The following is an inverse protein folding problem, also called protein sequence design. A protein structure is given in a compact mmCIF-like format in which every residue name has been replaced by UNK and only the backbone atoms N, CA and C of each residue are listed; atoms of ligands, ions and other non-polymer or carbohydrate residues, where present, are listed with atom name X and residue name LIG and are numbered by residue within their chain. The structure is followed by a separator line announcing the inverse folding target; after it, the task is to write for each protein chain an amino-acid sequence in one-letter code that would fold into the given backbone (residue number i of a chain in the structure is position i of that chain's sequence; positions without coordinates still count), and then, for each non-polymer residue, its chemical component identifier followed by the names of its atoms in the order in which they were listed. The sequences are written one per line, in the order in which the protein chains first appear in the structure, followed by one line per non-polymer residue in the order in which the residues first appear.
data_IF_005507737841
#
_entry.id   IF_005507737841
#
_cell.length_a   1.000
_cell.length_b   1.000
_cell.length_c   1.000
_cell.angle_alpha   90.00
_cell.angle_beta   90.00
_cell.angle_gamma   90.00
#
_symmetry.space_group_name_H-M   'P 1'
#
loop_
_entity.id
_entity.type
_entity.pdbx_description
1 polymer ?
#
# COMPACT_ATOMS: atom_id res chain seq x y z
N UNK A 1 15.29 10.88 -19.96
CA UNK A 1 16.43 9.71 -20.07
C UNK A 1 17.01 9.97 -19.37
N UNK A 2 17.89 8.81 -18.82
CA UNK A 2 18.79 9.47 -17.35
C UNK A 2 20.40 9.84 -17.47
N UNK A 3 20.78 10.70 -16.99
CA UNK A 3 22.14 11.02 -17.20
C UNK A 3 23.22 10.11 -17.73
N UNK A 4 23.96 10.21 -18.76
CA UNK A 4 24.76 9.20 -19.11
C UNK A 4 26.23 9.09 -18.20
N UNK A 5 25.95 10.32 -17.16
CA UNK A 5 27.74 9.93 -16.15
C UNK A 5 26.75 9.20 -14.52
N UNK A 6 25.54 9.18 -14.48
CA UNK A 6 25.00 8.37 -13.51
C UNK A 6 24.97 6.53 -13.77
N UNK A 7 25.98 6.03 -14.69
CA UNK A 7 26.32 4.14 -14.94
C UNK A 7 26.42 3.67 -13.32
N UNK A 8 26.93 4.53 -12.48
CA UNK A 8 26.90 3.91 -10.98
C UNK A 8 25.18 3.70 -10.21
N UNK A 9 24.73 4.37 -10.56
CA UNK A 9 23.52 4.18 -9.93
C UNK A 9 22.18 2.64 -11.23
N UNK A 10 21.85 2.31 -10.24
CA UNK A 10 20.86 1.01 -10.41
C UNK A 10 19.95 1.00 -11.72
N UNK A 11 19.07 2.36 -11.63
CA UNK A 11 18.42 2.70 -12.82
C UNK A 11 18.96 3.35 -13.71
N UNK A 12 20.01 3.13 -14.40
CA UNK A 12 20.74 3.71 -15.04
C UNK A 12 20.41 2.33 -16.16
N UNK A 13 20.81 1.37 -15.75
CA UNK A 13 20.63 -0.11 -16.22
C UNK A 13 19.53 -0.84 -17.11
N UNK A 14 18.97 -0.22 -16.17
CA UNK A 14 17.23 -0.90 -16.20
C UNK A 14 16.23 0.45 -16.33
N UNK A 15 15.32 0.41 -17.79
CA UNK A 15 14.79 1.01 -17.89
C UNK A 15 13.64 1.05 -17.11
N UNK A 16 12.67 2.09 -16.27
CA UNK A 16 11.70 1.95 -15.89
C UNK A 16 10.04 2.49 -16.06
N UNK A 17 9.60 1.81 -16.01
CA UNK A 17 8.00 1.71 -16.35
C UNK A 17 6.87 1.35 -15.47
N UNK A 18 5.78 0.86 -16.87
CA UNK A 18 4.28 0.37 -15.86
C UNK A 18 4.30 -0.50 -17.07
N UNK A 19 4.03 -1.76 -16.18
CA UNK A 19 2.80 -2.99 -17.22
C UNK A 19 2.30 -3.16 -16.61
N UNK A 20 1.06 -3.51 -18.04
CA UNK A 20 -0.40 -3.47 -17.90
C UNK A 20 -1.26 -4.74 -17.39
N UNK A 21 -1.75 -5.21 -17.49
CA UNK A 21 -2.69 -6.16 -17.64
C UNK A 21 -4.09 -6.12 -17.27
N UNK A 22 -5.40 -7.20 -18.42
CA UNK A 22 -6.67 -6.76 -18.01
C UNK A 22 -6.93 -8.43 -18.14
N UNK A 23 -7.28 -8.31 -16.46
CA UNK A 23 -8.20 -9.90 -16.53
C UNK A 23 -9.16 -9.52 -16.21
N UNK A 24 -10.04 -10.72 -16.96
CA UNK A 24 -11.62 -10.97 -16.87
C UNK A 24 -11.63 -11.63 -15.47
N UNK A 25 -12.57 -11.60 -14.46
CA UNK A 25 -12.99 -12.31 -13.39
C UNK A 25 -14.30 -12.49 -13.26
N UNK A 26 -15.42 -12.25 -13.79
CA UNK A 26 -16.46 -12.71 -14.08
C UNK A 26 -17.14 -12.70 -15.54
N UNK A 27 -18.33 -13.10 -15.42
CA UNK A 27 -18.82 -12.66 -17.05
C UNK A 27 -19.74 -11.47 -17.41
N UNK A 28 -20.11 -10.33 -16.29
CA UNK A 28 -20.41 -9.22 -16.44
C UNK A 28 -19.49 -8.60 -17.89
N UNK A 29 -19.87 -7.29 -18.65
CA UNK A 29 -19.09 -6.66 -19.21
C UNK A 29 -18.03 -5.92 -18.60
N UNK A 30 -18.04 -5.80 -17.34
CA UNK A 30 -17.52 -4.77 -16.39
C UNK A 30 -16.52 -5.27 -15.36
N UNK A 31 -16.52 -6.91 -15.43
CA UNK A 31 -15.96 -8.09 -14.58
C UNK A 31 -14.52 -8.06 -14.50
N UNK A 32 -13.76 -6.91 -15.10
CA UNK A 32 -12.54 -6.75 -15.74
C UNK A 32 -11.57 -6.33 -14.41
N UNK A 33 -10.73 -6.69 -13.92
CA UNK A 33 -9.32 -6.02 -13.13
C UNK A 33 -8.49 -5.46 -14.47
N UNK A 34 -8.06 -4.51 -14.07
CA UNK A 34 -6.70 -3.86 -14.48
C UNK A 34 -5.37 -3.54 -13.85
N UNK A 35 -4.47 -4.58 -13.81
CA UNK A 35 -3.71 -4.16 -12.91
C UNK A 35 -2.57 -3.65 -13.43
N UNK A 36 -1.58 -3.05 -13.07
CA UNK A 36 -0.34 -2.29 -13.34
C UNK A 36 0.04 -1.93 -12.32
N UNK A 37 1.33 -2.62 -12.79
CA UNK A 37 2.58 -2.73 -12.02
C UNK A 37 3.76 -1.96 -12.42
N UNK A 38 4.51 -1.15 -11.43
CA UNK A 38 5.53 0.13 -11.95
C UNK A 38 6.99 -0.30 -10.70
N UNK A 39 7.86 -0.24 -11.62
CA UNK A 39 8.83 0.30 -10.03
C UNK A 39 9.25 1.90 -10.47
N UNK A 40 8.93 2.73 -9.89
CA UNK A 40 9.67 3.98 -9.75
C UNK A 40 11.07 4.38 -10.11
N UNK A 41 11.37 5.23 -10.30
CA UNK A 41 12.83 5.76 -9.97
C UNK A 41 13.17 6.01 -8.86
N UNK A 42 14.17 5.72 -8.37
CA UNK A 42 14.52 5.93 -6.67
C UNK A 42 15.12 7.47 -5.98
N UNK A 43 14.53 7.41 -5.36
CA UNK A 43 14.97 8.68 -4.55
C UNK A 43 16.48 8.87 -3.66
N UNK A 44 18.05 9.16 -5.32
CA UNK A 44 18.74 8.71 -4.59
C UNK A 44 19.49 10.23 -4.03
N UNK A 45 19.01 11.31 -4.12
CA UNK A 45 18.75 12.78 -3.24
C UNK A 45 17.71 13.17 -2.83
N UNK A 46 17.87 13.69 -2.02
CA UNK A 46 16.77 14.37 -0.70
C UNK A 46 16.85 15.78 -1.50
N UNK A 47 15.34 16.20 -1.49
CA UNK A 47 15.05 17.44 -1.52
C UNK A 47 14.99 18.49 -1.38
N UNK A 48 15.58 19.60 -1.17
CA UNK A 48 14.93 20.53 -2.72
C UNK A 48 16.54 20.07 -3.93
N UNK A 49 17.43 19.03 -3.40
CA UNK A 49 18.49 18.67 -4.56
C UNK A 49 18.28 17.49 -5.30
N UNK A 50 16.99 16.82 -5.24
CA UNK A 50 16.87 15.97 -5.96
C UNK A 50 16.87 16.05 -7.40
N UNK A 51 17.84 15.47 -8.35
CA UNK A 51 17.83 15.65 -9.56
C UNK A 51 16.83 15.04 -10.34
N UNK A 52 16.05 14.08 -9.67
CA UNK A 52 15.00 12.71 -10.53
C UNK A 52 13.53 13.20 -9.88
N UNK A 53 13.42 14.30 -9.14
CA UNK A 53 12.15 14.40 -8.86
C UNK A 53 11.35 14.89 -10.05
N UNK A 54 11.23 15.46 -11.06
CA UNK A 54 10.67 15.46 -12.44
C UNK A 54 10.82 14.42 -12.85
N UNK A 55 11.68 13.31 -13.10
CA UNK A 55 11.14 12.17 -13.24
C UNK A 55 10.06 11.07 -12.55
N UNK A 56 10.07 11.00 -11.38
CA UNK A 56 9.48 10.40 -10.79
C UNK A 56 8.00 10.94 -10.43
N UNK A 57 7.72 12.40 -10.69
CA UNK A 57 6.63 13.41 -10.80
C UNK A 57 6.40 13.03 -12.04
N UNK A 58 6.40 13.18 -13.26
CA UNK A 58 5.84 12.60 -14.43
C UNK A 58 5.48 10.78 -14.74
N UNK A 59 6.35 9.57 -13.60
CA UNK A 59 5.85 8.44 -14.07
C UNK A 59 4.99 8.10 -12.93
N UNK A 60 5.03 8.79 -11.82
CA UNK A 60 3.79 8.93 -10.51
C UNK A 60 2.35 9.65 -11.98
N UNK A 61 2.40 10.62 -12.41
CA UNK A 61 1.58 10.98 -13.26
C UNK A 61 0.67 10.20 -14.22
N UNK A 62 1.94 9.47 -14.60
CA UNK A 62 1.63 8.51 -16.06
C UNK A 62 1.15 7.46 -15.48
N UNK A 63 1.32 6.72 -14.29
CA UNK A 63 0.44 5.67 -13.83
C UNK A 63 -0.78 5.88 -13.34
N UNK A 64 -1.33 7.08 -12.54
CA UNK A 64 -2.30 7.80 -12.38
C UNK A 64 -2.95 8.27 -13.78
N UNK A 65 -3.00 8.52 -14.40
CA UNK A 65 -3.99 8.39 -15.60
C UNK A 65 -4.17 7.18 -16.49
N UNK A 66 -3.31 6.03 -16.15
CA UNK A 66 -3.68 5.09 -16.91
C UNK A 66 -4.60 4.42 -15.40
N UNK A 67 -4.53 4.61 -13.95
CA UNK A 67 -5.43 3.77 -13.31
C UNK A 67 -6.59 4.20 -13.39
N UNK A 68 -6.82 5.85 -13.75
CA UNK A 68 -8.07 6.61 -13.90
C UNK A 68 -8.57 6.51 -15.33
N UNK A 69 -8.10 6.03 -16.08
CA UNK A 69 -8.75 5.83 -17.57
C UNK A 69 -9.37 4.05 -16.77
N UNK A 70 -8.75 3.34 -16.56
CA UNK A 70 -9.22 2.22 -16.00
C UNK A 70 -10.54 2.00 -15.42
N UNK A 71 -10.78 2.88 -13.97
CA UNK A 71 -11.72 3.86 -13.74
C UNK A 71 -13.05 3.96 -14.15
N UNK A 72 -12.57 5.09 -15.30
CA UNK A 72 -13.56 5.63 -15.94
C UNK A 72 -14.32 4.50 -17.44
N UNK A 73 -13.66 3.30 -17.48
CA UNK A 73 -14.44 1.89 -17.81
C UNK A 73 -15.05 1.30 -17.25
N UNK A 74 -15.28 0.94 -15.51
CA UNK A 74 -16.02 0.79 -14.49
C UNK A 74 -15.51 -0.63 -14.53
N UNK A 75 -14.10 -0.21 -14.66
CA UNK A 75 -13.04 -1.54 -14.07
C UNK A 75 -12.69 -1.77 -12.67
N UNK A 76 -12.25 -2.87 -12.47
CA UNK A 76 -11.49 -2.94 -10.55
C UNK A 76 -10.47 -2.35 -11.23
N UNK A 77 -9.26 -1.54 -10.64
CA UNK A 77 -8.22 -0.95 -10.87
C UNK A 77 -6.88 -1.47 -9.53
N UNK A 78 -5.97 -2.72 -9.55
CA UNK A 78 -5.40 -2.47 -8.98
C UNK A 78 -4.14 -1.89 -9.63
N UNK A 79 -3.47 -1.29 -9.13
CA UNK A 79 -1.64 -0.27 -9.41
C UNK A 79 -0.79 -0.93 -7.88
N UNK A 80 0.06 -1.20 -7.99
CA UNK A 80 0.84 -1.87 -7.49
C UNK A 80 2.45 -2.40 -7.52
N UNK A 81 3.16 -1.96 -6.51
CA UNK A 81 4.83 -2.62 -7.07
C UNK A 81 5.66 -1.16 -5.97
N UNK A 82 7.02 -1.30 -6.14
CA UNK A 82 8.27 -0.01 -5.85
C UNK A 82 7.64 0.68 -6.21
N UNK A 83 6.71 1.75 -5.71
CA UNK A 83 6.64 3.21 -5.82
C UNK A 83 7.98 3.82 -5.28
N UNK A 84 9.03 3.76 -4.65
CA UNK A 84 9.95 4.94 -4.34
C UNK A 84 9.99 5.62 -3.75
N UNK A 85 8.88 5.89 -2.97
CA UNK A 85 7.53 7.13 -2.04
C UNK A 85 7.76 6.94 -0.44
N UNK A 86 7.16 7.56 -0.08
CA UNK A 86 6.90 7.22 1.31
C UNK A 86 5.20 8.17 1.08
N UNK A 87 4.72 7.42 2.07
CA UNK A 87 2.86 8.17 2.12
C UNK A 87 3.28 9.11 2.54
N UNK A 88 2.20 10.19 1.62
CA UNK A 88 1.68 11.67 1.44
C UNK A 88 2.86 12.49 0.71
N UNK A 89 3.94 11.93 0.61
CA UNK A 89 4.94 12.53 -0.66
C UNK A 89 4.19 13.02 -1.95
N UNK A 90 4.69 14.19 -2.68
CA UNK A 90 4.48 14.62 -3.73
C UNK A 90 4.05 13.29 -4.84
N UNK A 91 4.71 12.12 -5.08
CA UNK A 91 4.73 11.36 -6.07
C UNK A 91 3.43 10.29 -5.69
N UNK A 92 2.82 10.08 -4.16
CA UNK A 92 1.91 9.58 -3.74
C UNK A 92 0.73 10.30 -3.78
N UNK A 93 0.66 11.62 -3.34
CA UNK A 93 -0.37 12.71 -3.48
C UNK A 93 -0.70 12.85 -5.12
N UNK A 94 0.03 12.92 -6.02
CA UNK A 94 -0.11 12.35 -6.93
C UNK A 94 -1.35 11.59 -7.67
N UNK A 95 -0.57 10.10 -7.30
CA UNK A 95 -1.25 9.47 -7.64
C UNK A 95 -2.81 9.18 -6.92
N UNK A 96 -3.27 9.42 -5.81
CA UNK A 96 -4.16 8.87 -5.06
C UNK A 96 -5.10 10.88 -5.05
N UNK A 97 -4.46 11.49 -5.88
CA UNK A 97 -5.57 12.69 -6.10
C UNK A 97 -5.89 12.45 -7.58
N UNK A 98 -5.53 12.30 -8.88
CA UNK A 98 -5.70 12.23 -9.49
C UNK A 98 -5.62 10.90 -10.40
N UNK A 99 -6.06 9.82 -9.60
CA UNK A 99 -6.99 8.42 -9.91
C UNK A 99 -7.72 8.25 -9.19
N UNK A 100 -8.62 7.73 -8.94
CA UNK A 100 -9.75 6.94 -7.95
C UNK A 100 -9.22 6.05 -7.44
N UNK A 101 -8.09 5.56 -7.72
CA UNK A 101 -7.60 4.57 -6.65
C UNK A 101 -6.98 5.00 -5.43
N UNK A 102 -6.97 4.28 -4.18
CA UNK A 102 -6.78 4.58 -3.22
C UNK A 102 -5.51 3.73 -2.52
N UNK A 103 -5.03 4.23 -1.75
CA UNK A 103 -4.02 3.27 -0.96
C UNK A 103 -4.29 2.36 -0.27
N UNK A 104 -4.47 1.08 -0.17
CA UNK A 104 -5.01 -0.19 0.18
C UNK A 104 -4.51 -0.01 2.05
N UNK A 105 -3.25 0.77 2.52
CA UNK A 105 -2.75 0.38 3.66
C UNK A 105 -3.18 1.91 4.38
N UNK A 106 -3.11 3.07 3.81
CA UNK A 106 -3.64 3.87 4.25
C UNK A 106 -5.23 3.68 4.44
N UNK A 107 -6.13 2.87 3.79
CA UNK A 107 -7.69 2.68 4.22
C UNK A 107 -7.85 1.95 5.43
N UNK A 108 -6.61 0.80 5.91
CA UNK A 108 -6.82 0.32 7.09
C UNK A 108 -6.27 1.14 8.21
N UNK A 109 -5.07 1.52 8.14
CA UNK A 109 -3.84 2.27 9.01
C UNK A 109 -3.51 3.85 8.64
N UNK A 110 -5.11 4.63 8.34
CA UNK A 110 -5.03 5.97 8.43
C UNK A 110 -3.77 6.86 8.56
N UNK A 111 -3.36 5.92 10.28
CA UNK A 111 -2.54 6.84 10.91
C UNK A 111 -1.04 6.07 10.62
N UNK A 112 -0.70 5.62 9.23
CA UNK A 112 0.51 4.99 9.06
C UNK A 112 1.64 5.80 9.17
N UNK A 113 2.65 5.58 9.40
CA UNK A 113 4.38 6.43 9.33
C UNK A 113 3.70 7.09 8.25
N UNK A 114 4.64 8.56 7.64
CA UNK A 114 4.91 9.11 6.76
C UNK A 114 6.28 9.31 6.04
N UNK A 115 6.65 7.95 6.59
CA UNK A 115 8.13 8.29 6.21
C UNK A 115 9.00 7.39 7.43
N UNK A 116 10.13 7.48 7.75
CA UNK A 116 11.37 6.46 8.51
C UNK A 116 11.11 7.42 9.42
N UNK A 117 11.30 6.87 11.13
CA UNK A 117 10.87 7.71 12.05
C UNK A 117 12.73 8.53 12.28
N UNK A 118 13.52 8.33 11.38
CA UNK A 118 14.35 9.49 11.80
C UNK A 118 14.09 10.49 10.14
N UNK A 119 13.26 10.61 9.45
CA UNK A 119 12.76 11.08 8.86
C UNK A 119 12.44 12.94 9.40
N UNK A 120 12.88 13.38 8.69
CA UNK A 120 11.96 14.95 9.08
C UNK A 120 10.61 14.92 9.33
N UNK A 121 9.55 14.94 8.37
CA UNK A 121 8.50 14.23 7.90
C UNK A 121 7.72 13.72 9.43
N UNK A 122 8.32 13.04 9.78
CA UNK A 122 8.16 11.79 10.73
C UNK A 122 8.58 12.42 11.88
N UNK A 123 9.55 12.86 12.48
CA UNK A 123 10.00 13.61 13.56
C UNK A 123 9.01 14.64 14.12
N UNK A 124 8.57 15.64 13.03
CA UNK A 124 7.54 16.56 13.18
C UNK A 124 6.00 16.37 13.55
N UNK A 125 6.01 15.17 13.80
CA UNK A 125 4.79 14.58 14.15
C UNK A 125 5.27 13.77 15.60
N UNK A 126 6.24 13.80 16.28
CA UNK A 126 6.35 14.00 17.64
C UNK A 126 5.44 12.38 18.36
N UNK A 127 5.94 11.04 17.41
CA UNK A 127 5.82 9.95 17.50
C UNK A 127 7.09 9.31 18.32
N UNK A 128 7.04 8.09 18.84
CA UNK A 128 7.51 7.34 19.86
C UNK A 128 8.13 6.91 18.40
N UNK A 129 9.63 6.45 18.23
CA UNK A 129 10.06 5.69 17.61
C UNK A 129 9.64 4.24 17.94
N UNK A 130 8.85 3.89 16.57
CA UNK A 130 8.59 2.32 16.44
C UNK A 130 9.07 1.38 16.56
N UNK A 131 8.61 -0.20 17.01
CA UNK A 131 9.33 -1.47 17.05
C UNK A 131 9.18 -1.87 15.89
N UNK A 132 9.91 -3.02 15.66
CA UNK A 132 9.94 -3.44 14.03
C UNK A 132 8.59 -4.00 14.28
N UNK A 133 7.67 -4.83 15.48
CA UNK A 133 6.32 -5.34 15.52
C UNK A 133 5.42 -3.88 14.70
N UNK A 134 5.49 -3.02 15.64
CA UNK A 134 4.85 -1.89 15.30
C UNK A 134 4.87 -1.73 13.67
N UNK A 135 6.14 -1.31 13.28
CA UNK A 135 6.44 -0.86 12.10
C UNK A 135 5.79 -1.97 10.63
N UNK A 136 5.71 -3.55 10.79
CA UNK A 136 5.15 -4.73 10.56
C UNK A 136 3.74 -4.36 10.67
N UNK A 137 3.01 -4.16 11.19
CA UNK A 137 1.59 -4.02 11.93
C UNK A 137 0.48 -3.07 11.44
N UNK A 138 1.56 -1.36 11.95
CA UNK A 138 0.63 -0.16 11.34
C UNK A 138 0.88 0.33 11.17
N UNK A 139 2.59 0.59 10.31
CA UNK A 139 3.12 1.69 9.52
C UNK A 139 3.16 0.58 8.16
N UNK A 140 3.01 -0.26 7.94
CA UNK A 140 3.59 -1.14 6.99
C UNK A 140 4.73 -1.15 6.15
N UNK A 141 5.70 -0.99 7.06
CA UNK A 141 7.42 -0.89 6.76
C UNK A 141 7.67 -2.16 5.47
N UNK A 142 8.26 -1.76 4.44
CA UNK A 142 8.14 -2.72 3.13
C UNK A 142 9.75 -2.53 3.39
N UNK A 143 11.02 -2.09 3.49
CA UNK A 143 11.99 -1.82 3.36
C UNK A 143 13.13 -1.20 4.77
N UNK A 144 14.36 -0.95 4.84
CA UNK A 144 15.17 -0.95 5.57
C UNK A 144 14.82 -1.16 7.48
N UNK A 145 13.64 -2.18 7.22
CA UNK A 145 13.63 -2.70 8.85
C UNK A 145 14.54 -3.36 9.60
N UNK A 146 14.80 -3.32 10.73
CA UNK A 146 15.69 -4.50 11.64
C UNK A 146 15.69 -5.46 11.05
N UNK A 147 14.65 -5.99 10.57
CA UNK A 147 14.13 -7.34 10.72
C UNK A 147 14.97 -8.29 8.93
N UNK A 148 15.16 -6.68 8.01
CA UNK A 148 15.60 -7.79 6.98
C UNK A 148 17.30 -7.32 7.08
N UNK A 149 17.62 -8.95 6.96
CA UNK A 149 18.77 -8.95 6.77
C UNK A 149 20.10 -7.96 5.54
N UNK A 150 19.88 -7.56 4.53
CA UNK A 150 20.09 -6.74 3.66
C UNK A 150 20.39 -5.14 3.93
N UNK A 151 20.04 -4.89 5.57
CA UNK A 151 20.19 -3.39 5.76
C UNK A 151 21.03 -3.61 7.60
N UNK A 152 21.52 -5.08 7.77
CA UNK A 152 22.48 -5.31 8.88
C UNK A 152 23.75 -4.55 8.31
N UNK A 153 24.53 -4.30 9.51
CA UNK A 153 25.53 -4.36 8.95
C UNK A 153 26.67 -5.18 8.62
N UNK A 154 27.58 -4.93 8.01
CA UNK A 154 28.70 -6.14 7.64
C UNK A 154 29.52 -7.16 8.55
N UNK A 155 29.28 -6.74 9.82
CA UNK A 155 29.51 -7.50 11.26
C UNK A 155 28.03 -8.84 11.36
N UNK A 156 27.27 -8.11 11.47
CA UNK A 156 25.81 -8.99 11.49
C UNK A 156 25.82 -9.76 10.31
N UNK A 157 25.95 -9.59 9.34
CA UNK A 157 25.60 -10.45 8.22
C UNK A 157 26.74 -10.97 8.13
N UNK A 158 28.19 -11.11 8.40
CA UNK A 158 28.86 -12.56 8.68
C UNK A 158 28.35 -13.45 9.37
N UNK A 159 27.58 -13.13 10.42
CA UNK A 159 26.85 -13.76 11.71
C UNK A 159 25.83 -15.09 10.74
N UNK A 160 25.68 -14.81 9.31
CA UNK A 160 24.57 -15.24 8.66
C UNK A 160 25.08 -16.49 7.98
N UNK A 161 24.69 -17.63 7.43
CA UNK A 161 25.15 -18.82 6.79
C UNK A 161 24.89 -20.09 7.23
N UNK A 162 25.42 -21.06 6.51
CA UNK A 162 25.61 -22.69 6.80
C UNK A 162 26.33 -22.61 8.16
N UNK A 163 25.57 -23.62 8.87
CA UNK A 163 26.10 -24.28 10.37
C UNK A 163 26.64 -22.91 11.26
N UNK A 164 25.78 -21.61 11.13
CA UNK A 164 25.45 -20.56 12.18
C UNK A 164 24.47 -20.65 13.03
N UNK A 165 24.36 -20.15 14.37
CA UNK A 165 23.32 -20.01 15.02
C UNK A 165 22.32 -18.89 14.75
N UNK A 166 21.02 -19.56 14.74
CA UNK A 166 19.46 -18.56 13.96
C UNK A 166 19.91 -17.37 14.56
N UNK A 167 19.61 -16.20 14.10
CA UNK A 167 19.55 -14.50 14.79
C UNK A 167 18.43 -14.23 14.86
N UNK A 168 17.92 -14.58 15.90
CA UNK A 168 16.29 -14.06 16.46
C UNK A 168 16.54 -12.15 16.76
N UNK A 169 15.50 -11.53 15.88
CA UNK A 169 15.44 -10.34 16.34
C UNK A 169 13.83 -10.17 17.13
N UNK A 170 14.13 -9.45 18.29
CA UNK A 170 12.94 -9.33 19.36
C UNK A 170 11.92 -8.32 18.75
N UNK A 171 10.80 -8.76 18.66
CA UNK A 171 9.50 -8.01 18.06
C UNK A 171 9.14 -6.71 18.78
N UNK A 172 9.87 -5.70 19.77
CA UNK A 172 9.77 -5.09 20.57
C UNK A 172 11.61 -4.14 19.81
N UNK A 173 12.47 -4.59 19.61
CA UNK A 173 13.47 -3.31 18.91
C UNK A 173 12.95 -2.55 18.04
N UNK A 174 13.58 -1.54 18.82
CA UNK A 174 13.38 -0.43 18.06
C UNK A 174 13.87 -0.37 16.73
N UNK A 175 13.02 0.28 15.70
CA UNK A 175 13.12 0.27 14.45
C UNK A 175 13.46 1.56 13.53
N UNK A 176 13.88 2.67 13.76
CA UNK A 176 13.89 4.09 13.75
C UNK A 176 14.25 4.20 11.65
N UNK A 177 14.67 3.21 11.37
CA UNK A 177 14.89 3.45 9.76
C UNK A 177 13.50 2.50 8.84
N UNK A 178 12.65 1.55 9.44
CA UNK A 178 12.00 1.36 8.20
C UNK A 178 10.95 2.17 7.28
N UNK A 179 10.50 1.89 6.52
CA UNK A 179 9.79 2.77 5.94
C UNK A 179 8.95 1.95 4.74
N UNK A 180 7.76 2.51 4.38
CA UNK A 180 6.66 1.58 3.29
C UNK A 180 7.08 2.20 2.05
N UNK A 181 7.79 1.48 0.56
CA UNK A 181 8.21 1.77 -0.16
C UNK A 181 7.47 1.19 -1.67
N UNK A 182 6.64 0.20 -0.93
CA UNK A 182 5.98 -0.97 -1.88
C UNK A 182 4.50 -0.54 -1.55
N UNK A 183 3.91 -0.19 -2.55
CA UNK A 183 2.40 -0.05 -2.52
C UNK A 183 1.30 -1.09 -3.03
N UNK A 184 0.07 -1.21 -2.68
CA UNK A 184 -1.18 -1.66 -3.59
C UNK A 184 -2.10 -0.55 -3.48
N UNK A 185 -2.50 0.06 -4.47
CA UNK A 185 -4.04 0.77 -4.77
C UNK A 185 -4.77 0.48 -5.25
N UNK A 186 -6.24 0.47 -4.94
CA UNK A 186 -7.29 0.07 -5.35
C UNK A 186 -8.61 1.22 -5.41
N UNK A 187 -8.91 1.05 -6.49
CA UNK A 187 -11.08 1.44 -6.44
C UNK A 187 -12.22 0.74 -5.71
N UNK A 188 -13.18 1.55 -5.40
CA UNK A 188 -13.83 0.39 -5.06
C UNK A 188 -15.14 0.28 -6.31
N UNK A 189 -15.15 1.06 -7.38
CA UNK A 189 -15.82 0.71 -8.42
C UNK A 189 -17.26 0.83 -8.09
N UNK A 190 -17.74 1.80 -6.65
CA UNK A 190 -19.08 2.10 -6.20
C UNK A 190 -19.79 3.10 -7.09
N UNK A 191 -20.89 3.20 -7.49
CA UNK A 191 -21.61 4.08 -8.06
C UNK A 191 -22.66 4.04 -7.34
N UNK A 192 -22.56 5.70 -7.00
CA UNK A 192 -23.57 6.27 -6.18
C UNK A 192 -25.05 6.55 -6.72
N UNK A 193 -24.63 6.19 -8.02
CA UNK A 193 -26.21 6.16 -9.07
C UNK A 193 -27.02 4.66 -8.70
N UNK A 194 -26.31 3.73 -8.44
CA UNK A 194 -26.55 2.02 -8.59
C UNK A 194 -25.97 1.77 -7.06
N UNK A 195 -26.32 1.90 -6.20
CA UNK A 195 -25.73 1.30 -4.75
C UNK A 195 -26.16 -0.35 -4.57
N UNK A 196 -27.06 -0.51 -5.44
CA UNK A 196 -27.62 -1.92 -4.67
C UNK A 196 -26.35 -2.91 -5.86
N UNK A 197 -25.45 -2.32 -6.53
CA UNK A 197 -24.59 -3.28 -7.42
C UNK A 197 -23.50 -3.31 -6.40
N UNK A 198 -23.13 -2.20 -5.82
CA UNK A 198 -22.50 -2.33 -4.38
C UNK A 198 -21.05 -1.79 -4.81
N UNK A 199 -19.53 -2.70 -4.45
CA UNK A 199 -18.44 -2.17 -4.66
C UNK A 199 -17.45 -3.27 -3.63
N UNK A 200 -16.39 -2.63 -4.18
CA UNK A 200 -14.75 -3.69 -3.79
C UNK A 200 -14.29 -2.69 -2.82
N UNK A 201 -14.05 -3.51 -1.45
CA UNK A 201 -13.69 -2.75 0.03
C UNK A 201 -12.25 -3.84 0.07
N UNK A 202 -11.30 -2.97 0.71
CA UNK A 202 -10.51 -3.86 1.74
C UNK A 202 -10.28 -4.25 2.61
N UNK A 203 -10.32 -5.57 2.18
CA UNK A 203 -10.60 -6.77 3.73
C UNK A 203 -9.60 -6.26 4.76
N UNK A 204 -8.35 -6.77 4.44
CA UNK A 204 -7.32 -6.68 5.12
C UNK A 204 -5.86 -6.07 4.31
N UNK A 205 -4.93 -5.78 4.55
CA UNK A 205 -3.37 -5.63 4.20
C UNK A 205 -2.56 -6.04 5.20
N UNK A 206 -1.32 -7.25 4.58
CA UNK A 206 -0.42 -7.01 5.26
C UNK A 206 1.28 -7.06 4.95
N UNK A 207 2.09 -7.02 5.10
CA UNK A 207 3.65 -7.33 5.08
C UNK A 207 4.17 -8.71 5.46
N UNK A 208 4.25 -9.37 4.02
CA UNK A 208 4.63 -10.55 3.71
C UNK A 208 6.19 -10.89 3.42
N UNK A 209 6.14 -12.31 3.18
CA UNK A 209 7.72 -12.50 2.62
C UNK A 209 9.28 -12.03 3.71
N UNK A 210 8.45 -12.02 5.04
CA UNK A 210 9.66 -11.99 6.27
C UNK A 210 10.24 -12.96 6.77
N UNK A 211 10.38 -14.64 5.77
CA UNK A 211 10.58 -15.30 6.52
C UNK A 211 12.48 -15.28 5.29
N UNK A 212 12.97 -16.18 5.97
CA UNK A 212 14.90 -15.61 6.02
C UNK A 212 14.91 -17.25 4.90
N UNK A 213 15.70 -17.58 4.65
CA UNK A 213 16.37 -18.06 3.33
C UNK A 213 16.97 -19.59 4.47
N UNK A 214 16.17 -20.65 4.82
CA UNK A 214 16.52 -22.05 5.88
C UNK A 214 18.03 -21.97 6.03
N UNK A 215 18.68 -22.17 4.62
CA UNK A 215 19.92 -22.41 4.84
C UNK A 215 21.04 -21.54 4.33
N UNK A 216 20.64 -20.62 4.30
CA UNK A 216 21.78 -19.00 4.33
C UNK A 216 21.41 -18.22 5.28
N UNK A 217 20.08 -18.18 5.74
CA UNK A 217 19.56 -16.80 6.74
C UNK A 217 19.45 -15.67 6.41
N UNK A 218 19.80 -15.44 5.37
CA UNK A 218 19.17 -14.17 4.91
C UNK A 218 17.69 -13.78 4.30
N UNK A 219 17.36 -12.87 4.52
CA UNK A 219 16.37 -12.40 3.96
C UNK A 219 16.27 -12.74 2.51
N UNK A 220 14.97 -13.47 1.79
CA UNK A 220 14.33 -13.75 0.37
C UNK A 220 14.61 -12.42 -0.40
N UNK A 221 14.68 -11.01 0.05
CA UNK A 221 14.79 -9.86 -0.45
C UNK A 221 15.19 -8.42 0.17
N UNK A 222 15.50 -7.32 -0.36
CA UNK A 222 16.11 -6.55 0.61
C UNK A 222 14.66 -5.66 1.15
N UNK A 223 13.04 -5.68 0.24
CA UNK A 223 11.86 -5.67 0.27
C UNK A 223 10.98 -6.75 1.26
N UNK A 224 10.30 -6.54 2.03
CA UNK A 224 9.58 -7.31 2.38
C UNK A 224 8.04 -6.96 1.24
N UNK A 225 7.22 -8.30 1.18
CA UNK A 225 5.70 -8.02 0.41
C UNK A 225 5.03 -7.37 1.11
N UNK A 226 3.55 -6.66 0.15
CA UNK A 226 2.38 -5.69 0.47
C UNK A 226 1.68 -7.06 -0.05
N UNK A 227 0.48 -7.64 0.90
CA UNK A 227 -0.54 -7.88 0.81
C UNK A 227 -1.94 -7.66 0.54
N UNK A 228 -2.47 -7.86 -0.04
CA UNK A 228 -4.47 -7.37 0.21
C UNK A 228 -4.81 -8.14 -0.05
N UNK A 229 -6.30 -8.40 0.53
CA UNK A 229 -7.75 -9.12 0.36
C UNK A 229 -8.52 -8.49 -0.02
N UNK A 230 -9.17 -7.99 -1.21
CA UNK A 230 -10.29 -7.07 -1.60
C UNK A 230 -11.90 -7.82 -1.39
N UNK A 231 -12.54 -7.40 -1.47
CA UNK A 231 -14.19 -8.06 -1.41
C UNK A 231 -15.07 -7.70 -1.71
N UNK A 232 -15.97 -7.61 -2.87
CA UNK A 232 -16.79 -7.33 -3.11
C UNK A 232 -18.21 -7.07 -2.40
N UNK A 233 -19.12 -6.14 -2.41
CA UNK A 233 -20.04 -5.81 -0.70
C UNK A 233 -20.91 -5.30 -1.73
N UNK A 234 -22.29 -5.81 -1.35
CA UNK A 234 -23.67 -4.93 -1.62
C UNK A 234 -23.35 -4.15 -0.72
N UNK A 235 -23.74 -2.51 -1.72
CA UNK A 235 -24.02 -1.34 -0.12
C UNK A 235 -25.37 -1.87 0.52
N UNK A 236 -25.51 -2.34 1.79
CA UNK A 236 -26.76 -1.47 2.27
C UNK A 236 -26.58 -0.57 3.39
N UNK A 237 -27.52 0.16 3.32
CA UNK A 237 -27.33 1.81 4.71
C UNK A 237 -27.23 1.19 5.87
N UNK A 238 -26.52 1.05 6.96
CA UNK A 238 -26.58 1.34 8.29
C UNK A 238 -27.67 1.03 9.06
N UNK A 239 -29.07 1.61 8.55
CA UNK A 239 -30.54 1.30 8.58
C UNK A 239 -30.93 0.54 8.20
N UNK A 240 -30.44 -0.14 6.88
CA UNK A 240 -31.11 -1.18 6.39
C UNK A 240 -31.07 -2.12 6.48
N UNK A 241 -29.85 -3.08 6.94
CA UNK A 241 -29.17 -3.87 8.00
C UNK A 241 -29.45 -3.60 8.63
N UNK A 242 -29.70 -2.85 10.06
CA UNK A 242 -29.87 -2.24 11.07
C UNK A 242 -31.60 -3.81 11.15
N UNK A 243 -32.42 -3.24 10.26
CA UNK A 243 -33.74 -3.50 10.14
C UNK A 243 -33.54 -5.19 9.76
N UNK A 244 -32.47 -5.93 8.60
CA UNK A 244 -32.64 -7.01 8.02
C UNK A 244 -31.69 -7.88 9.54
N UNK A 245 -30.96 -7.18 10.17
CA UNK A 245 -30.17 -8.03 11.02
C UNK A 245 -31.29 -8.20 12.50
N UNK A 246 -32.05 -6.85 12.54
CA UNK A 246 -33.32 -6.92 13.85
C UNK A 246 -34.16 -8.54 13.07
N UNK A 247 -34.62 -8.63 12.24
CA UNK A 247 -35.64 -9.23 11.40
C UNK A 247 -35.03 -11.34 11.50
N UNK A 248 -33.88 -10.82 11.02
CA UNK A 248 -32.63 -12.18 11.24
C UNK A 248 -32.97 -12.63 12.91
N UNK A 249 -32.52 -11.61 13.81
CA UNK A 249 -32.35 -12.21 15.29
C UNK A 249 -34.11 -12.35 15.51
N UNK A 250 -34.76 -11.89 15.49
CA UNK A 250 -36.32 -12.20 15.24
C UNK A 250 -36.85 -13.68 15.00
N UNK A 251 -36.22 -13.83 13.23
CA UNK A 251 -36.71 -15.20 12.84
C UNK A 251 -35.42 -16.07 13.39
N UNK A 252 -34.95 -15.59 14.17
CA UNK A 252 -33.77 -17.42 15.00
C UNK A 252 -32.57 -17.52 14.03
N UNK A 253 -32.51 -16.90 13.22
CA UNK A 253 -31.26 -16.96 12.01
C UNK A 253 -29.75 -16.70 12.27
N UNK A 254 -29.80 -16.05 13.81
CA UNK A 254 -28.53 -15.04 13.78
C UNK A 254 -27.35 -16.21 14.34
N UNK A 255 -27.28 -17.68 14.09
CA UNK A 255 -25.63 -18.20 14.22
C UNK A 255 -25.17 -17.51 13.01
N UNK A 256 -23.72 -17.46 13.43
CA UNK A 256 -22.66 -17.69 12.03
C UNK A 256 -21.92 -16.78 11.73
N UNK A 257 -22.57 -15.65 10.80
CA UNK A 257 -22.35 -15.33 10.03
C UNK A 257 -22.45 -13.98 9.60
N UNK A 258 -23.21 -12.98 10.39
CA UNK A 258 -23.57 -11.50 10.53
C UNK A 258 -21.93 -10.58 10.73
N UNK A 259 -21.77 -9.87 10.48
CA UNK A 259 -20.52 -9.24 10.18
C UNK A 259 -20.96 -8.17 11.39
N UNK A 260 -19.98 -7.77 12.46
CA UNK A 260 -20.16 -7.32 13.18
C UNK A 260 -20.89 -5.24 12.98
N UNK A 261 -21.10 -4.25 13.48
CA UNK A 261 -21.46 -3.39 13.41
C UNK A 261 -20.56 -2.15 13.20
N UNK A 262 -19.66 -2.54 13.69
CA UNK A 262 -18.24 -1.64 13.18
C UNK A 262 -17.48 -2.04 11.82
N UNK A 263 -17.63 -3.25 11.63
CA UNK A 263 -17.39 -3.83 10.19
C UNK A 263 -18.13 -3.18 9.24
N UNK A 264 -19.42 -3.81 9.40
CA UNK A 264 -20.10 -2.78 8.26
C UNK A 264 -20.22 -1.21 8.27
N UNK A 265 -19.96 -0.43 9.44
CA UNK A 265 -19.38 1.28 9.60
C UNK A 265 -18.16 1.34 8.78
N UNK A 266 -17.37 0.51 8.69
CA UNK A 266 -16.11 0.48 7.94
C UNK A 266 -16.43 0.29 6.69
N UNK A 267 -16.82 -0.71 6.36
CA UNK A 267 -17.51 -1.12 4.62
C UNK A 267 -18.13 0.32 4.49
N UNK A 268 -18.92 0.95 4.45
CA UNK A 268 -19.52 1.53 4.50
C UNK A 268 -18.70 2.70 4.42
N UNK A 269 -17.96 3.25 5.23
CA UNK A 269 -16.99 4.15 5.04
C UNK A 269 -15.80 4.09 3.88
N UNK A 270 -15.51 2.97 3.30
CA UNK A 270 -14.97 2.60 1.99
C UNK A 270 -15.52 2.93 1.20
N UNK A 271 -16.55 2.62 0.66
CA UNK A 271 -17.20 3.19 -0.68
C UNK A 271 -17.81 3.98 -0.33
N UNK A 272 -18.24 5.00 0.33
CA UNK A 272 -18.29 6.45 0.11
C UNK A 272 -16.76 7.19 -0.39
N UNK A 273 -16.97 7.94 -1.37
CA UNK A 273 -16.13 8.43 -2.28
C UNK A 273 -16.16 9.99 -1.18
N UNK A 274 -14.85 10.13 -0.39
CA UNK A 274 -14.23 11.59 -0.22
C UNK A 274 -14.27 12.07 -1.22
N UNK A 275 -14.79 13.44 -1.41
CA UNK A 275 -14.03 14.60 -2.55
C UNK A 275 -13.11 15.10 -1.38
N UNK A 276 -12.19 14.81 -2.47
CA UNK A 276 -10.74 14.93 -1.59
C UNK A 276 -10.94 16.67 -1.55
N UNK A 277 -11.34 17.52 -0.71
CA UNK A 277 -11.10 18.85 -0.31
C UNK A 277 -9.88 19.08 0.49
N UNK A 278 -9.17 19.08 -0.47
CA UNK A 278 -7.52 19.86 -0.10
C UNK A 278 -8.16 21.59 0.26
N UNK A 279 -8.84 21.89 0.85
CA UNK A 279 -8.58 23.18 1.24
C UNK A 279 -7.40 23.63 2.01
N UNK A 280 -6.85 24.14 1.15
CA UNK A 280 -5.09 24.97 1.85
C UNK A 280 -4.03 24.30 2.29
N UNK A 281 -3.24 23.96 0.77
CA UNK A 281 -1.49 23.85 1.10
C UNK A 281 -1.41 24.28 0.25
N UNK A 282 -0.52 25.25 0.20
CA UNK A 282 0.01 26.14 -0.59
C UNK A 282 1.28 25.41 -1.25
N UNK A 283 1.59 25.51 -2.77
CA UNK A 283 2.62 24.65 -3.19
C UNK A 283 3.81 25.85 -2.78
#
# INVERSE_FOLDING_TARGET
MVRPTAFFRGDWFVGKGVAGARIRFGQGSKDIVEVFTTHLHAPYETEPHDSYICHRTAQAWEIAKLMRGAAERGHLVLGLGDFNMIPLSLAHRLISTHSPARDVWMVLHPDCSIGAAIDEVEKARRRPIPTAEFNLLENGATCDSVLNTWRWSKEEQKRLGPNRPEVEIASDTPDPRAKRLDYIFANTCFDPNNPSAGGWIVKSARVGMLQRHSKYQCSLSDHFSVETTLVHTKYASPSEQTIENKSAVSNGVYLQTAPSESQLVSAHTQLKSHPVSFTNINL
#
